data_IF_881844774226
#
_entry.id   IF_881844774226
#
_cell.length_a   1.000
_cell.length_b   1.000
_cell.length_c   1.000
_cell.angle_alpha   90.00
_cell.angle_beta   90.00
_cell.angle_gamma   90.00
#
_symmetry.space_group_name_H-M   'P 1'
#
loop_
_entity.id
_entity.type
_entity.pdbx_description
1 polymer ?
#
# COMPACT_ATOMS: atom_id res chain seq x y z
N UNK A 1 -9.98 4.18 -25.33
CA UNK A 1 -10.17 3.26 -23.97
C UNK A 1 -12.12 4.31 -24.23
N UNK A 2 -12.82 2.85 -23.49
CA UNK A 2 -13.93 2.87 -23.31
C UNK A 2 -14.35 3.86 -22.05
N UNK A 3 -15.13 5.25 -22.24
CA UNK A 3 -15.28 5.87 -21.20
C UNK A 3 -15.17 5.04 -19.59
N UNK A 4 -16.30 4.49 -19.51
CA UNK A 4 -16.31 3.41 -18.06
C UNK A 4 -14.70 2.68 -17.73
N UNK A 5 -14.16 2.15 -18.46
CA UNK A 5 -12.66 1.97 -18.34
C UNK A 5 -11.55 3.24 -17.87
N UNK A 6 -12.20 4.25 -18.32
CA UNK A 6 -10.90 5.44 -17.78
C UNK A 6 -11.30 5.81 -16.37
N UNK A 7 -13.09 5.92 -15.80
CA UNK A 7 -13.49 6.72 -14.64
C UNK A 7 -13.23 5.63 -13.56
N UNK A 8 -12.91 3.88 -13.85
CA UNK A 8 -13.04 2.98 -13.18
C UNK A 8 -11.59 3.30 -12.73
N UNK A 9 -10.18 3.51 -13.68
CA UNK A 9 -8.80 3.73 -13.53
C UNK A 9 -8.83 5.07 -12.50
N UNK A 10 -8.84 5.79 -12.72
CA UNK A 10 -9.31 7.18 -12.13
C UNK A 10 -9.44 7.09 -10.60
N UNK A 11 -10.56 6.33 -10.58
CA UNK A 11 -11.32 6.32 -9.16
C UNK A 11 -10.27 5.51 -8.31
N UNK A 12 -9.24 4.33 -8.97
CA UNK A 12 -8.23 3.55 -7.99
C UNK A 12 -7.03 4.43 -8.49
N UNK A 13 -6.89 5.30 -9.32
CA UNK A 13 -5.31 6.48 -9.67
C UNK A 13 -5.64 7.56 -8.27
N UNK A 14 -7.01 7.94 -8.23
CA UNK A 14 -6.90 9.19 -7.43
C UNK A 14 -6.77 8.65 -5.62
N UNK A 15 -7.86 7.78 -5.62
CA UNK A 15 -7.27 6.87 -4.12
C UNK A 15 -5.81 6.50 -4.17
N UNK A 16 -5.54 5.66 -4.80
CA UNK A 16 -3.40 5.52 -4.53
C UNK A 16 -2.85 6.66 -4.46
N UNK A 17 -3.25 7.91 -5.38
CA UNK A 17 -2.61 9.00 -5.18
C UNK A 17 -2.80 9.66 -3.53
N UNK A 18 -4.08 9.61 -3.72
CA UNK A 18 -4.34 10.34 -2.19
C UNK A 18 -3.45 9.47 -0.86
N UNK A 19 -3.50 8.44 -1.47
CA UNK A 19 -3.44 7.19 0.22
C UNK A 19 -1.29 8.08 -0.30
N UNK A 20 -0.66 8.15 -1.63
CA UNK A 20 1.11 8.33 -1.44
C UNK A 20 1.06 10.02 -0.83
N UNK A 21 -0.20 11.08 -1.15
CA UNK A 21 0.11 12.00 -0.53
C UNK A 21 0.12 12.27 0.68
N UNK A 22 -0.46 11.58 1.70
CA UNK A 22 -0.81 11.22 2.96
C UNK A 22 0.37 10.54 3.83
N UNK A 23 0.97 9.71 2.97
CA UNK A 23 1.88 8.53 3.49
C UNK A 23 3.07 9.52 4.34
N UNK A 24 3.52 10.72 3.36
CA UNK A 24 5.32 11.28 4.01
C UNK A 24 5.12 12.15 5.22
N UNK A 25 3.32 12.63 5.12
CA UNK A 25 3.06 13.64 6.06
C UNK A 25 2.01 13.68 7.34
N UNK A 26 1.58 12.77 7.27
CA UNK A 26 0.87 12.16 7.88
C UNK A 26 1.20 11.88 9.16
N UNK A 27 2.36 11.35 9.60
CA UNK A 27 3.49 10.94 11.12
C UNK A 27 3.89 12.31 11.49
N UNK A 28 4.63 13.21 10.62
CA UNK A 28 5.03 14.43 11.39
C UNK A 28 4.30 15.43 11.90
N UNK A 29 2.59 15.14 11.28
CA UNK A 29 1.55 16.12 11.09
C UNK A 29 1.04 15.63 12.49
N UNK A 30 0.66 14.04 12.75
CA UNK A 30 0.51 13.20 14.34
C UNK A 30 1.47 14.02 15.54
N UNK A 31 2.87 14.03 15.12
CA UNK A 31 3.82 14.09 16.38
C UNK A 31 4.01 15.69 16.44
N UNK A 32 3.78 16.38 15.31
CA UNK A 32 3.10 18.17 15.50
C UNK A 32 2.12 18.20 16.37
N UNK A 33 1.17 17.82 16.43
CA UNK A 33 -0.20 17.55 17.35
C UNK A 33 0.05 16.75 18.85
N UNK A 34 1.53 16.17 19.32
CA UNK A 34 2.04 15.85 20.58
C UNK A 34 1.93 14.67 20.42
N UNK A 35 1.31 13.40 19.79
CA UNK A 35 1.36 12.54 19.78
C UNK A 35 2.78 11.62 19.88
N UNK A 36 2.80 11.03 20.62
CA UNK A 36 3.99 10.04 20.21
C UNK A 36 4.33 9.26 18.84
N UNK A 37 5.77 8.69 18.54
CA UNK A 37 5.67 7.22 17.51
C UNK A 37 4.54 5.99 17.17
N UNK A 38 4.02 5.85 18.63
CA UNK A 38 3.30 4.51 18.43
C UNK A 38 2.32 5.08 18.66
N UNK A 39 1.58 5.73 18.75
CA UNK A 39 0.06 6.32 18.50
C UNK A 39 0.14 6.71 17.23
N UNK A 40 1.64 7.42 16.32
CA UNK A 40 1.48 7.75 14.42
C UNK A 40 1.53 6.29 14.62
N UNK A 41 1.96 5.30 14.47
CA UNK A 41 1.66 3.98 14.36
C UNK A 41 0.65 3.64 14.15
N UNK A 42 -0.23 3.40 15.61
CA UNK A 42 -1.54 3.61 15.48
C UNK A 42 -2.45 3.95 14.41
N UNK A 43 -2.22 5.30 14.46
CA UNK A 43 -2.96 6.19 13.68
C UNK A 43 -2.89 5.82 11.66
N UNK A 44 -1.36 5.59 11.92
CA UNK A 44 -1.21 5.02 10.17
C UNK A 44 -1.92 3.82 10.10
N UNK A 45 -1.94 2.62 10.93
CA UNK A 45 -2.30 1.47 10.64
C UNK A 45 -3.52 1.24 10.78
N UNK A 46 -4.33 2.37 11.38
CA UNK A 46 -5.92 2.06 11.35
C UNK A 46 -6.54 2.55 9.79
N UNK A 47 -5.97 2.75 8.91
CA UNK A 47 -6.04 2.63 7.79
C UNK A 47 -6.14 1.53 7.11
N UNK A 48 -4.97 0.77 7.38
CA UNK A 48 -5.03 -0.67 6.50
C UNK A 48 -5.71 -1.52 7.61
N UNK A 49 -6.32 -1.56 8.83
CA UNK A 49 -6.84 -2.42 9.35
C UNK A 49 -7.93 -2.60 8.38
N UNK A 50 -9.01 -0.75 8.47
CA UNK A 50 -10.28 -0.93 8.22
C UNK A 50 -10.41 -1.27 6.41
N UNK A 51 -9.23 -1.79 5.96
CA UNK A 51 -9.11 -1.54 4.44
C UNK A 51 -8.94 -3.10 4.00
N UNK A 52 -8.14 -3.50 5.42
CA UNK A 52 -8.43 -5.31 5.69
C UNK A 52 -9.80 -5.47 5.46
N UNK A 53 -10.88 -5.27 6.72
CA UNK A 53 -11.83 -5.40 7.47
C UNK A 53 -13.31 -5.63 6.22
N UNK A 54 -12.93 -4.36 5.67
CA UNK A 54 -13.53 -4.10 4.14
C UNK A 54 -13.20 -4.40 3.28
N UNK A 55 -12.45 -4.84 2.78
CA UNK A 55 -12.19 -4.98 1.45
C UNK A 55 -13.12 -6.37 1.38
N UNK A 56 -13.41 -7.10 2.00
CA UNK A 56 -14.38 -9.12 1.26
C UNK A 56 -16.07 -8.48 1.59
N UNK A 57 -16.32 -7.39 2.88
CA UNK A 57 -17.30 -6.93 2.93
C UNK A 57 -17.69 -6.38 1.48
N UNK A 58 -17.49 -4.93 1.17
CA UNK A 58 -17.28 -4.17 -0.06
C UNK A 58 -17.22 -5.20 -1.50
N UNK A 59 -16.92 -6.20 -1.30
CA UNK A 59 -16.66 -6.64 -2.46
C UNK A 59 -17.99 -7.81 -2.38
N UNK A 60 -18.36 -8.16 -1.85
CA UNK A 60 -20.00 -9.24 -1.33
C UNK A 60 -20.95 -8.02 -1.29
N UNK A 61 -20.70 -7.00 -0.62
CA UNK A 61 -21.92 -6.45 -0.79
C UNK A 61 -22.25 -5.60 -2.11
N UNK A 62 -20.93 -5.63 -3.03
CA UNK A 62 -20.94 -4.84 -4.23
C UNK A 62 -21.87 -6.27 -5.33
N UNK A 63 -21.95 -7.86 -4.97
CA UNK A 63 -22.84 -8.56 -5.37
C UNK A 63 -23.90 -8.33 -5.78
N UNK A 64 -24.11 -7.75 -4.12
CA UNK A 64 -25.82 -8.08 -3.92
C UNK A 64 -26.29 -6.91 -4.23
N UNK A 65 -25.99 -5.41 -4.00
CA UNK A 65 -26.45 -4.58 -4.68
C UNK A 65 -26.16 -3.99 -6.07
N UNK A 66 -25.06 -3.97 -6.67
CA UNK A 66 -24.38 -3.36 -7.81
C UNK A 66 -23.55 -3.28 -7.22
N UNK A 67 -22.04 -2.75 -8.44
CA UNK A 67 -20.91 -2.18 -7.93
C UNK A 67 -20.64 -0.78 -8.01
N UNK A 68 -21.60 -0.10 -9.04
CA UNK A 68 -22.19 1.46 -9.25
C UNK A 68 -22.27 2.09 -8.17
N UNK A 69 -23.13 1.40 -7.01
CA UNK A 69 -23.69 1.94 -6.00
C UNK A 69 -22.40 2.19 -4.82
N UNK A 70 -21.79 1.32 -4.86
CA UNK A 70 -20.77 0.35 -3.87
C UNK A 70 -19.40 1.63 -4.21
N UNK A 71 -19.14 1.83 -5.71
CA UNK A 71 -18.08 2.42 -5.99
C UNK A 71 -18.06 4.05 -5.62
N UNK A 72 -19.37 4.09 -5.52
CA UNK A 72 -19.80 5.71 -5.47
C UNK A 72 -19.65 5.93 -3.68
N UNK A 73 -20.25 5.11 -2.98
CA UNK A 73 -20.26 4.98 -1.36
C UNK A 73 -18.47 5.17 -1.20
N UNK A 74 -17.99 4.30 -1.27
CA UNK A 74 -16.29 4.31 -1.18
C UNK A 74 -15.33 5.68 -1.97
N UNK A 75 -16.09 6.27 -2.72
CA UNK A 75 -15.46 7.48 -3.49
C UNK A 75 -15.73 8.72 -2.55
N UNK A 76 -17.06 8.50 -1.95
CA UNK A 76 -17.33 9.71 -1.37
C UNK A 76 -17.36 9.28 0.57
N UNK A 77 -16.57 8.06 0.99
CA UNK A 77 -16.02 7.90 2.54
C UNK A 77 -14.60 8.55 1.70
N UNK A 78 -13.89 8.37 0.94
CA UNK A 78 -12.75 8.89 0.60
C UNK A 78 -12.63 10.44 0.47
N UNK A 79 -13.50 11.23 0.09
CA UNK A 79 -13.65 12.59 -0.15
C UNK A 79 -14.12 13.25 1.61
N UNK A 80 -15.00 12.39 2.05
CA UNK A 80 -15.11 13.13 3.49
C UNK A 80 -14.23 12.89 4.36
N UNK A 81 -12.53 11.99 4.69
CA UNK A 81 -12.00 11.32 5.12
C UNK A 81 -10.89 12.65 4.88
N UNK A 82 -10.76 12.94 3.50
CA UNK A 82 -9.98 14.14 3.12
C UNK A 82 -10.45 15.31 3.99
N UNK A 83 -10.97 15.65 3.60
CA UNK A 83 -12.07 16.78 3.98
C UNK A 83 -12.12 16.94 5.85
N UNK A 84 -12.37 15.76 6.21
CA UNK A 84 -12.17 15.55 7.81
C UNK A 84 -10.51 15.95 8.03
N UNK A 85 -9.89 15.38 7.19
CA UNK A 85 -8.01 15.43 7.65
C UNK A 85 -8.08 17.18 7.61
N UNK A 86 -8.11 17.91 6.50
CA UNK A 86 -8.23 18.99 5.83
C UNK A 86 -8.35 20.42 7.27
N UNK A 87 -9.63 19.58 8.17
CA UNK A 87 -9.64 20.38 9.18
C UNK A 87 -9.43 19.74 10.83
N UNK A 88 -8.40 19.02 10.62
CA UNK A 88 -7.98 18.20 11.98
C UNK A 88 -7.36 18.55 12.60
N UNK A 89 -7.77 18.74 13.79
CA UNK A 89 -6.71 19.94 14.81
C UNK A 89 -6.54 18.67 16.03
N UNK A 90 -7.08 17.81 16.29
CA UNK A 90 -6.60 16.89 17.48
C UNK A 90 -6.84 15.41 16.75
N UNK A 91 -6.25 14.62 17.54
CA UNK A 91 -5.51 12.82 17.14
C UNK A 91 -6.45 12.38 17.18
N UNK A 92 -8.36 12.17 17.82
CA UNK A 92 -9.19 11.76 16.89
C UNK A 92 -9.62 11.85 15.48
N UNK A 93 -9.65 12.96 15.28
CA UNK A 93 -10.07 13.10 14.08
C UNK A 93 -9.41 12.76 12.67
N UNK A 94 -7.92 12.93 13.12
CA UNK A 94 -7.01 12.28 12.05
C UNK A 94 -7.26 10.90 12.11
N UNK A 95 -7.52 9.97 13.67
CA UNK A 95 -7.80 8.97 13.65
C UNK A 95 -8.69 8.27 13.03
N UNK A 96 -10.06 9.15 13.26
CA UNK A 96 -11.06 9.19 12.14
C UNK A 96 -11.21 9.25 10.66
N UNK A 97 -10.19 10.28 10.52
CA UNK A 97 -10.06 10.47 9.33
C UNK A 97 -9.61 8.97 8.61
N UNK A 98 -8.69 8.53 9.28
CA UNK A 98 -8.01 7.20 8.61
C UNK A 98 -8.99 6.22 8.42
N UNK A 99 -9.62 5.98 9.56
CA UNK A 99 -10.99 4.65 9.70
C UNK A 99 -11.51 4.83 8.27
N UNK A 100 -12.11 6.13 8.41
CA UNK A 100 -13.37 6.31 6.94
C UNK A 100 -12.46 6.27 5.46
N UNK A 101 -10.97 6.80 5.21
CA UNK A 101 -10.31 6.26 4.71
C UNK A 101 -9.69 4.83 4.15
N UNK A 102 -9.70 3.95 4.94
CA UNK A 102 -9.87 2.98 4.91
C UNK A 102 -11.06 1.74 4.55
N UNK A 103 -12.25 2.66 5.01
CA UNK A 103 -13.57 1.94 4.42
C UNK A 103 -13.12 2.47 2.58
N UNK A 104 -13.12 3.65 2.58
CA UNK A 104 -13.10 4.12 1.09
C UNK A 104 -12.56 3.73 0.35
N UNK A 105 -10.94 3.34 0.47
CA UNK A 105 -9.89 2.69 -0.88
C UNK A 105 -9.93 1.08 -0.25
N UNK A 106 -10.53 0.55 0.16
CA UNK A 106 -10.78 -0.73 0.24
C UNK A 106 -12.47 -1.54 -1.37
N UNK A 107 -12.23 -0.07 -1.83
CA UNK A 107 -12.95 -0.53 -3.36
C UNK A 107 -12.03 -1.42 -4.60
N UNK A 108 -11.06 -1.47 -4.44
CA UNK A 108 -10.07 -2.09 -5.60
C UNK A 108 -10.64 -3.72 -5.73
N UNK A 109 -11.25 -3.97 -4.76
CA UNK A 109 -11.82 -5.22 -5.55
C UNK A 109 -13.03 -5.40 -6.34
N UNK A 110 -13.85 -3.92 -5.77
CA UNK A 110 -15.29 -4.19 -6.62
C UNK A 110 -14.71 -3.39 -8.11
N UNK A 111 -13.62 -2.20 -8.12
CA UNK A 111 -12.73 -1.98 -9.33
C UNK A 111 -12.28 -3.15 -9.92
N UNK A 112 -12.03 -3.76 -9.91
CA UNK A 112 -11.93 -5.49 -10.02
C UNK A 112 -12.91 -6.35 -11.20
N UNK A 113 -13.74 -6.11 -9.82
CA UNK A 113 -14.92 -7.22 -10.43
C UNK A 113 -15.69 -5.84 -11.60
N UNK A 114 -15.63 -4.77 -11.37
CA UNK A 114 -16.65 -3.94 -12.76
C UNK A 114 -15.79 -4.26 -13.96
N UNK A 115 -14.30 -4.20 -13.75
CA UNK A 115 -13.19 -4.52 -15.06
C UNK A 115 -13.65 -6.07 -15.51
N UNK A 116 -13.96 -7.27 -14.72
CA UNK A 116 -14.30 -8.14 -15.02
C UNK A 116 -15.18 -8.11 -15.90
N UNK A 117 -16.83 -7.91 -15.48
CA UNK A 117 -17.58 -8.19 -15.58
C UNK A 117 -18.29 -7.49 -17.19
N UNK A 118 -17.41 -5.55 -17.40
CA UNK A 118 -17.41 -5.37 -18.99
C UNK A 118 -16.31 -5.80 -19.67
N UNK A 119 -15.33 -7.04 -19.24
CA UNK A 119 -14.38 -7.40 -20.38
C UNK A 119 -14.62 -8.34 -20.75
N UNK A 120 -14.32 -8.83 -22.51
CA UNK A 120 -14.46 -10.39 -22.36
C UNK A 120 -12.92 -11.05 -22.04
N UNK A 121 -13.27 -12.59 -21.70
CA UNK A 121 -12.34 -12.74 -21.19
C UNK A 121 -11.00 -12.81 -21.86
N UNK A 122 -10.36 -12.40 -23.21
CA UNK A 122 -9.33 -12.59 -23.93
C UNK A 122 -8.96 -11.16 -23.56
N UNK A 123 -9.11 -10.64 -23.19
CA UNK A 123 -9.15 -8.81 -22.73
C UNK A 123 -8.79 -8.35 -21.35
N UNK A 124 -9.43 -9.64 -20.42
CA UNK A 124 -8.91 -8.95 -19.19
C UNK A 124 -8.02 -8.76 -18.16
N UNK A 125 -6.70 -9.74 -18.78
CA UNK A 125 -5.74 -9.50 -18.30
C UNK A 125 -5.15 -8.04 -18.54
N UNK A 126 -5.39 -7.60 -19.99
CA UNK A 126 -4.82 -6.28 -20.56
C UNK A 126 -5.60 -5.21 -19.55
N UNK A 127 -6.66 -4.99 -19.12
CA UNK A 127 -7.48 -4.36 -18.90
C UNK A 127 -7.51 -4.43 -17.55
N UNK A 128 -6.82 -5.39 -16.76
CA UNK A 128 -6.79 -5.57 -15.29
C UNK A 128 -5.29 -4.71 -14.90
N UNK A 129 -4.74 -4.61 -16.00
CA UNK A 129 -3.35 -4.16 -15.88
C UNK A 129 -3.22 -2.63 -15.40
N UNK A 130 -4.17 -1.91 -16.19
CA UNK A 130 -4.29 -0.38 -15.90
C UNK A 130 -4.72 -0.08 -14.00
N UNK A 131 -5.43 -1.16 -13.35
CA UNK A 131 -5.26 -1.31 -12.08
C UNK A 131 -3.45 -1.12 -11.73
N UNK A 132 -2.46 -1.73 -11.78
CA UNK A 132 -1.37 -1.77 -11.75
C UNK A 132 -0.42 -0.39 -12.10
N UNK A 133 -1.27 0.00 -13.05
CA UNK A 133 -0.84 1.46 -13.57
C UNK A 133 -1.31 1.96 -12.65
N UNK A 134 -2.22 2.14 -12.30
CA UNK A 134 -3.05 3.25 -11.25
C UNK A 134 -1.91 3.21 -9.49
N UNK A 135 -1.89 2.17 -9.13
CA UNK A 135 -0.61 2.11 -8.67
C UNK A 135 0.53 2.05 -8.58
N UNK A 136 1.36 2.47 -9.71
CA UNK A 136 2.73 2.99 -9.90
C UNK A 136 2.49 4.09 -10.24
N UNK A 137 1.36 4.94 -10.67
CA UNK A 137 1.54 6.33 -11.00
C UNK A 137 1.32 7.26 -9.88
N UNK A 138 0.36 6.45 -8.72
CA UNK A 138 -0.25 7.12 -7.71
C UNK A 138 0.56 7.15 -6.28
N UNK A 139 1.53 5.59 -6.74
CA UNK A 139 2.52 5.89 -5.30
C UNK A 139 4.34 6.94 -6.50
N UNK A 140 4.37 7.46 -7.34
CA UNK A 140 5.63 8.04 -7.83
C UNK A 140 4.78 9.37 -8.09
N UNK A 141 3.83 9.89 -8.10
CA UNK A 141 3.38 11.42 -7.87
C UNK A 141 2.82 11.48 -6.65
N UNK A 142 1.80 10.86 -6.09
CA UNK A 142 1.13 11.42 -4.29
C UNK A 142 1.83 11.75 -4.01
N UNK A 143 3.64 11.09 -3.46
CA UNK A 143 5.00 11.51 -2.44
C UNK A 143 4.97 13.14 -2.56
N UNK A 144 5.54 13.71 -4.02
CA UNK A 144 6.40 14.57 -4.38
C UNK A 144 4.74 15.93 -4.02
N UNK A 145 4.05 15.73 -4.48
CA UNK A 145 2.23 16.51 -4.53
C UNK A 145 2.08 17.14 -3.21
N UNK A 146 2.20 15.74 -2.38
CA UNK A 146 1.65 16.13 -0.92
C UNK A 146 3.26 16.86 -0.13
N UNK A 147 4.20 16.33 0.10
CA UNK A 147 5.04 17.40 0.36
C UNK A 147 5.50 19.19 -0.57
N UNK A 148 4.94 18.88 -1.30
CA UNK A 148 4.36 20.17 -2.10
C UNK A 148 3.76 20.89 -1.11
N UNK A 149 2.53 20.61 -1.20
CA UNK A 149 1.48 21.11 -0.79
C UNK A 149 2.07 21.61 0.64
N UNK A 150 2.33 20.41 1.50
CA UNK A 150 2.36 20.48 2.82
C UNK A 150 3.44 21.59 2.83
N UNK A 151 4.35 22.09 2.26
CA UNK A 151 5.53 22.81 2.18
C UNK A 151 4.93 24.54 1.87
N UNK A 152 3.75 24.75 1.05
CA UNK A 152 3.07 25.93 1.03
C UNK A 152 2.87 27.03 1.86
N UNK A 153 2.54 26.07 3.35
CA UNK A 153 2.53 26.64 4.25
C UNK A 153 2.48 25.51 5.67
N UNK A 154 3.41 26.21 6.89
CA UNK A 154 3.65 25.17 7.75
C UNK A 154 2.84 25.03 8.54
N UNK A 155 2.17 25.88 8.75
CA UNK A 155 0.69 25.55 9.50
C UNK A 155 0.04 25.08 9.37
N UNK A 156 -0.82 25.76 7.79
CA UNK A 156 -1.77 25.19 7.18
C UNK A 156 -1.64 23.78 6.31
N UNK A 157 -0.57 23.84 6.10
CA UNK A 157 -0.22 22.85 4.73
C UNK A 157 -0.93 21.55 4.73
N UNK A 158 -1.66 21.04 6.28
CA UNK A 158 -2.51 19.94 5.73
C UNK A 158 -3.83 20.19 5.39
N UNK A 159 -4.33 21.34 5.40
CA UNK A 159 -5.53 21.82 4.51
C UNK A 159 -5.44 21.88 3.38
N UNK A 160 -4.55 22.24 2.60
CA UNK A 160 -4.31 22.29 1.27
C UNK A 160 -4.06 20.58 0.82
N UNK A 161 -3.51 19.82 1.49
CA UNK A 161 -3.33 18.52 1.04
C UNK A 161 -4.72 17.63 1.43
N UNK A 162 -5.51 18.28 2.58
CA UNK A 162 -6.21 17.18 2.62
C UNK A 162 -7.75 18.15 1.65
N UNK A 163 -7.83 19.40 1.40
CA UNK A 163 -8.84 20.20 0.51
C UNK A 163 -8.27 19.40 -1.12
N UNK A 164 -7.28 19.51 -1.27
CA UNK A 164 -6.74 18.67 -2.67
C UNK A 164 -7.53 17.39 -3.12
N UNK A 165 -7.14 16.94 -2.17
CA UNK A 165 -7.54 15.03 -2.55
C UNK A 165 -9.26 15.04 -2.45
N UNK A 166 -9.48 15.55 -1.47
CA UNK A 166 -10.83 15.51 -1.49
C UNK A 166 -11.40 16.27 -2.62
N UNK A 167 -11.12 17.22 -3.18
CA UNK A 167 -11.40 18.21 -4.31
C UNK A 167 -11.54 17.02 -5.62
N UNK A 168 -10.14 16.23 -6.09
CA UNK A 168 -10.19 15.08 -6.79
C UNK A 168 -11.21 14.00 -6.74
N UNK A 169 -11.57 13.45 -5.12
CA UNK A 169 -12.64 12.82 -4.94
C UNK A 169 -13.94 12.98 -5.36
N UNK A 170 -14.07 14.17 -5.03
CA UNK A 170 -15.61 15.07 -5.54
C UNK A 170 -15.59 14.85 -7.11
N UNK A 171 -14.39 14.67 -7.61
CA UNK A 171 -14.45 15.21 -9.31
C UNK A 171 -14.62 13.66 -9.59
N UNK A 172 -14.17 12.88 -9.19
CA UNK A 172 -14.02 11.84 -9.60
C UNK A 172 -15.62 10.77 -9.35
N UNK A 173 -15.57 11.21 -7.90
CA UNK A 173 -17.56 11.26 -8.00
C UNK A 173 -19.00 11.34 -8.44
N UNK A 174 -18.45 12.53 -9.11
CA UNK A 174 -19.40 13.19 -10.26
C UNK A 174 -19.07 12.36 -11.92
N UNK A 175 -17.57 12.31 -12.02
CA UNK A 175 -17.74 11.67 -13.08
C UNK A 175 -18.06 9.91 -13.11
N UNK A 176 -17.98 9.47 -11.97
CA UNK A 176 -18.67 8.22 -11.78
C UNK A 176 -20.08 8.08 -11.69
N UNK A 177 -20.39 9.10 -11.66
CA UNK A 177 -22.20 9.08 -10.94
C UNK A 177 -22.67 9.45 -12.68
N UNK A 178 -21.88 10.48 -13.40
CA UNK A 178 -22.36 10.35 -14.54
C UNK A 178 -22.01 9.42 -15.52
N UNK A 179 -20.84 8.96 -15.39
CA UNK A 179 -20.50 7.92 -16.91
C UNK A 179 -20.18 6.72 -16.24
N UNK A 180 -20.49 5.97 -15.04
CA UNK A 180 -20.62 4.71 -14.54
C UNK A 180 -21.96 4.20 -14.94
N UNK A 181 -22.35 3.07 -15.75
CA UNK A 181 -23.35 2.44 -15.42
C UNK A 181 -23.01 1.17 -14.56
N UNK A 182 -24.30 0.97 -14.37
CA UNK A 182 -24.01 -0.72 -13.58
C UNK A 182 -23.42 -1.84 -14.42
N UNK A 183 -22.53 -2.38 -14.38
CA UNK A 183 -21.89 -3.70 -14.51
C UNK A 183 -22.56 -5.20 -14.45
N UNK A 184 -22.73 -5.38 -13.59
CA UNK A 184 -23.58 -6.21 -12.73
C UNK A 184 -24.96 -6.96 -13.67
N UNK A 185 -25.14 -7.56 -14.18
CA UNK A 185 -26.29 -7.79 -15.13
C UNK A 185 -27.44 -8.74 -13.79
N UNK A 186 -27.12 -9.51 -13.13
CA UNK A 186 -28.19 -10.24 -12.55
C UNK A 186 -26.99 -9.93 -10.81
N UNK A 187 -28.49 -9.78 -9.88
CA UNK A 187 -27.66 -9.42 -8.67
C UNK A 187 -28.12 -10.62 -7.92
N UNK A 188 -27.41 -11.40 -6.99
CA UNK A 188 -27.33 -12.40 -6.21
C UNK A 188 -28.23 -11.63 -4.93
N UNK A 189 -29.29 -11.52 -4.66
CA UNK A 189 -29.71 -11.28 -3.83
C UNK A 189 -29.96 -12.55 -2.02
N UNK A 190 -29.74 -13.32 -2.69
CA UNK A 190 -29.33 -14.25 -1.65
C UNK A 190 -27.81 -14.73 -1.10
N UNK A 191 -27.29 -14.26 -1.75
CA UNK A 191 -25.79 -14.21 -1.45
C UNK A 191 -25.13 -13.68 -0.18
N UNK A 192 -25.17 -14.46 0.57
CA UNK A 192 -24.72 -13.61 2.69
C UNK A 192 -23.43 -13.37 2.57
N UNK A 193 -23.45 -12.16 2.97
CA UNK A 193 -22.46 -11.39 2.96
C UNK A 193 -21.57 -12.19 4.33
N UNK A 194 -20.71 -13.21 4.16
CA UNK A 194 -20.04 -13.79 5.40
C UNK A 194 -18.74 -13.22 4.91
N UNK A 195 -18.34 -12.61 6.36
CA UNK A 195 -17.14 -12.17 7.02
C UNK A 195 -16.03 -13.09 7.21
N UNK A 196 -15.65 -13.76 5.75
CA UNK A 196 -14.51 -14.84 5.87
C UNK A 196 -13.04 -14.67 5.79
N UNK A 197 -12.46 -13.64 5.78
CA UNK A 197 -11.17 -13.77 5.94
C UNK A 197 -10.41 -14.08 6.74
N UNK A 198 -10.68 -14.72 7.55
CA UNK A 198 -9.75 -15.60 9.04
C UNK A 198 -9.66 -16.91 8.33
N UNK A 199 -11.27 -17.71 7.77
CA UNK A 199 -11.12 -18.58 7.48
C UNK A 199 -10.78 -19.06 6.04
N UNK A 200 -10.27 -18.48 5.32
CA UNK A 200 -9.49 -18.44 3.86
C UNK A 200 -8.25 -18.54 4.78
N UNK A 201 -7.76 -17.68 5.16
CA UNK A 201 -6.49 -17.71 5.69
C UNK A 201 -5.74 -18.83 6.30
N UNK A 202 -6.84 -19.25 7.26
CA UNK A 202 -6.99 -20.52 7.84
C UNK A 202 -6.32 -21.92 7.08
N UNK A 203 -7.38 -22.06 5.92
CA UNK A 203 -6.77 -22.89 5.09
C UNK A 203 -5.58 -23.20 4.23
N UNK A 204 -5.23 -21.96 3.30
CA UNK A 204 -4.26 -21.67 2.92
C UNK A 204 -2.81 -21.71 3.66
N UNK A 205 -3.05 -21.39 5.01
CA UNK A 205 -1.97 -21.78 5.85
C UNK A 205 -1.64 -22.87 6.41
N UNK A 206 -2.63 -23.78 6.31
CA UNK A 206 -2.75 -25.43 6.39
C UNK A 206 -1.60 -25.69 4.81
N UNK A 207 -1.43 -25.36 4.37
CA UNK A 207 -0.18 -25.46 2.85
C UNK A 207 0.93 -25.78 3.59
N UNK A 208 1.84 -26.28 3.50
CA UNK A 208 3.20 -26.13 4.11
C UNK A 208 3.75 -25.11 2.86
N UNK A 209 4.08 -25.33 1.69
CA UNK A 209 5.02 -24.37 0.64
C UNK A 209 4.16 -22.93 0.35
N UNK A 210 2.97 -22.66 0.38
CA UNK A 210 2.10 -21.90 0.94
C UNK A 210 2.36 -20.77 1.61
N UNK A 211 2.48 -21.48 3.01
CA UNK A 211 2.31 -20.93 4.34
C UNK A 211 3.86 -20.02 4.43
N UNK A 212 4.79 -20.88 3.93
CA UNK A 212 6.30 -20.29 4.36
C UNK A 212 5.90 -18.80 3.24
N UNK A 213 5.91 -18.79 1.90
CA UNK A 213 5.41 -17.71 1.10
C UNK A 213 4.50 -16.53 1.89
N UNK A 214 3.10 -16.72 2.26
CA UNK A 214 2.42 -15.97 2.87
C UNK A 214 3.68 -15.38 4.32
N UNK A 215 3.51 -16.31 5.22
CA UNK A 215 4.62 -15.68 6.19
C UNK A 215 6.29 -14.41 5.33
N UNK A 216 6.74 -15.20 4.71
CA UNK A 216 7.73 -13.95 3.99
C UNK A 216 7.16 -12.76 3.46
N UNK A 217 5.75 -13.06 3.12
CA UNK A 217 5.13 -11.83 2.55
C UNK A 217 4.71 -10.71 3.64
N UNK A 218 3.95 -11.16 4.59
CA UNK A 218 3.75 -10.70 5.98
C UNK A 218 5.31 -9.82 6.18
N UNK A 219 6.22 -10.22 6.50
CA UNK A 219 6.84 -9.95 7.33
C UNK A 219 8.16 -8.73 6.23
N UNK A 220 7.97 -9.01 4.91
CA UNK A 220 8.37 -8.04 3.87
C UNK A 220 8.06 -6.97 4.03
N UNK A 221 6.22 -6.87 3.80
CA UNK A 221 5.65 -5.51 4.14
C UNK A 221 5.37 -5.29 5.47
N UNK A 222 5.58 -6.24 6.36
CA UNK A 222 5.84 -5.19 7.74
C UNK A 222 7.23 -4.57 7.72
N UNK A 223 8.74 -5.22 7.66
CA UNK A 223 9.68 -4.15 7.49
C UNK A 223 9.71 -2.87 6.36
N UNK A 224 8.57 -3.06 5.15
CA UNK A 224 8.07 -2.01 4.04
C UNK A 224 7.62 -1.00 5.27
N UNK A 225 6.57 -1.22 6.22
CA UNK A 225 5.80 -0.55 6.08
C UNK A 225 6.29 0.20 7.67
N UNK A 226 6.94 -0.51 8.52
CA UNK A 226 8.30 0.09 9.57
C UNK A 226 8.89 1.26 8.41
N UNK A 227 9.87 1.19 7.57
CA UNK A 227 10.61 1.81 7.38
C UNK A 227 9.60 3.10 6.58
N UNK A 228 8.53 3.23 5.77
CA UNK A 228 7.55 4.00 5.65
C UNK A 228 7.39 5.17 6.20
N UNK A 229 6.63 4.29 7.29
CA UNK A 229 6.52 5.56 8.67
C UNK A 229 7.25 5.97 9.15
N UNK A 230 8.29 5.43 9.80
CA UNK A 230 9.33 6.40 10.62
C UNK A 230 10.36 6.69 9.69
N UNK A 231 10.57 6.55 8.58
CA UNK A 231 11.83 7.14 7.98
C UNK A 231 11.64 8.68 7.79
N UNK A 232 10.07 8.65 7.61
CA UNK A 232 9.65 10.10 7.67
C UNK A 232 9.61 10.82 8.69
N UNK A 233 9.85 10.42 10.18
CA UNK A 233 10.03 10.71 11.11
C UNK A 233 11.59 10.74 11.43
N UNK A 234 12.22 10.11 11.05
CA UNK A 234 13.44 10.26 11.43
C UNK A 234 14.10 11.29 10.58
N UNK A 235 14.06 11.24 9.44
CA UNK A 235 14.48 12.05 8.45
C UNK A 235 14.02 13.70 8.50
N UNK A 236 12.94 13.77 9.37
CA UNK A 236 12.59 15.13 10.04
C UNK A 236 13.20 15.61 11.10
N UNK A 237 13.04 14.85 11.60
CA UNK A 237 13.87 15.16 13.39
C UNK A 237 15.26 15.18 13.29
N UNK A 238 15.73 13.88 12.90
CA UNK A 238 17.47 13.43 12.87
C UNK A 238 18.06 14.50 11.85
N UNK A 239 17.60 14.29 10.36
CA UNK A 239 18.15 14.64 9.15
C UNK A 239 17.46 16.31 8.99
N UNK A 240 16.60 16.63 10.05
CA UNK A 240 16.22 18.21 9.85
C UNK A 240 15.55 18.42 8.28
N UNK A 241 15.64 17.11 7.27
CA UNK A 241 14.46 17.33 6.21
C UNK A 241 13.01 18.11 6.22
N UNK A 242 12.89 19.44 4.87
CA UNK A 242 11.82 19.76 4.51
C UNK A 242 11.33 18.88 4.23
N UNK A 243 9.67 19.15 3.99
CA UNK A 243 8.30 18.00 4.17
C UNK A 243 8.37 17.67 2.23
N UNK A 244 9.20 18.84 1.43
CA UNK A 244 9.03 18.59 -0.21
C UNK A 244 9.97 17.16 -0.42
N UNK A 245 11.45 17.51 0.63
CA UNK A 245 12.45 16.60 0.33
C UNK A 245 12.28 15.17 0.42
N UNK A 246 11.62 15.09 1.64
CA UNK A 246 10.79 13.89 2.02
C UNK A 246 9.95 13.33 1.02
N UNK A 247 9.00 14.21 0.25
CA UNK A 247 7.97 13.86 -0.78
C UNK A 247 8.62 13.17 -1.79
N UNK A 248 9.96 13.94 -2.36
CA UNK A 248 11.57 13.81 -3.22
C UNK A 248 11.49 12.26 -3.45
N UNK A 249 12.03 11.82 -2.17
CA UNK A 249 12.37 10.67 -1.35
C UNK A 249 11.79 9.39 -2.02
N UNK A 250 10.22 9.50 -1.44
CA UNK A 250 9.03 8.69 -1.95
C UNK A 250 8.57 8.54 -3.15
N UNK A 251 9.48 9.74 -3.75
CA UNK A 251 8.89 9.95 -5.71
C UNK A 251 10.10 9.18 -6.14
N UNK A 252 11.19 9.52 -5.86
CA UNK A 252 12.56 8.09 -6.18
C UNK A 252 12.28 7.12 -6.14
N UNK A 253 11.59 6.46 -4.60
CA UNK A 253 11.24 5.10 -4.38
C UNK A 253 10.46 4.47 -5.38
N UNK A 254 9.31 5.46 -5.73
CA UNK A 254 8.64 4.77 -6.55
C UNK A 254 9.12 4.83 -8.12
N UNK A 255 9.58 5.69 -8.90
CA UNK A 255 10.07 5.70 -10.71
C UNK A 255 10.68 4.18 -9.97
N UNK A 256 11.96 4.11 -9.13
CA UNK A 256 12.87 3.06 -9.01
C UNK A 256 12.22 1.62 -8.80
N UNK A 257 11.30 1.90 -8.32
CA UNK A 257 10.67 0.51 -8.41
C UNK A 257 10.02 0.07 -9.33
N UNK A 258 9.38 1.07 -9.45
CA UNK A 258 8.45 0.66 -10.85
C UNK A 258 9.93 0.19 -12.32
N UNK A 259 10.72 0.68 -12.55
CA UNK A 259 11.46 0.58 -13.75
C UNK A 259 12.55 -0.96 -12.96
N UNK A 260 12.72 -1.27 -11.86
CA UNK A 260 12.93 -2.78 -11.57
C UNK A 260 11.62 -3.56 -11.44
N UNK A 261 10.73 -3.30 -11.39
CA UNK A 261 9.56 -4.29 -11.41
C UNK A 261 9.40 -4.53 -12.64
N UNK A 262 9.83 -3.89 -14.05
CA UNK A 262 8.92 -3.81 -15.54
C UNK A 262 10.25 -3.82 -16.11
N UNK A 263 11.46 -3.39 -15.92
CA UNK A 263 12.56 -3.76 -16.93
C UNK A 263 13.30 -5.09 -15.93
N UNK A 264 14.39 -4.26 -15.07
CA UNK A 264 14.90 -4.86 -14.09
C UNK A 264 14.45 -6.57 -14.06
N UNK A 265 13.18 -6.88 -13.16
CA UNK A 265 13.06 -8.07 -13.30
C UNK A 265 13.05 -9.02 -14.79
N UNK A 266 12.30 -8.22 -15.57
CA UNK A 266 12.47 -8.98 -17.02
C UNK A 266 13.88 -9.58 -17.27
N UNK A 267 15.15 -8.52 -16.98
CA UNK A 267 16.01 -8.65 -17.51
C UNK A 267 16.74 -9.66 -16.60
N UNK A 268 16.59 -10.11 -15.04
CA UNK A 268 17.17 -11.02 -14.18
C UNK A 268 16.59 -12.60 -14.59
N UNK A 269 15.28 -12.17 -14.30
CA UNK A 269 14.89 -13.83 -15.00
C UNK A 269 14.84 -14.72 -16.23
N UNK A 270 15.90 -13.99 -17.36
CA UNK A 270 16.67 -13.93 -18.58
C UNK A 270 18.00 -15.08 -17.45
N UNK A 271 18.83 -15.10 -16.47
CA UNK A 271 19.57 -15.75 -15.92
C UNK A 271 19.37 -16.01 -14.73
N UNK A 272 18.37 -15.74 -13.44
CA UNK A 272 18.19 -16.17 -12.40
C UNK A 272 16.74 -16.39 -12.11
N UNK A 273 16.50 -17.61 -11.79
CA UNK A 273 15.40 -17.72 -10.64
C UNK A 273 14.88 -17.11 -9.53
N UNK A 274 13.27 -16.85 -9.81
CA UNK A 274 12.66 -15.82 -8.80
C UNK A 274 13.29 -15.82 -7.04
N UNK A 275 13.46 -17.22 -6.75
CA UNK A 275 13.93 -17.57 -5.71
C UNK A 275 15.18 -17.02 -5.17
N UNK A 276 16.31 -17.11 -6.17
CA UNK A 276 17.87 -16.46 -6.33
C UNK A 276 17.50 -14.82 -5.99
N UNK A 277 16.74 -14.24 -6.70
CA UNK A 277 16.02 -12.33 -6.94
C UNK A 277 15.68 -12.07 -6.03
N UNK A 278 14.82 -12.78 -5.10
CA UNK A 278 14.34 -12.49 -3.74
C UNK A 278 15.20 -12.54 -2.60
N UNK A 279 16.06 -13.88 -2.87
CA UNK A 279 17.09 -13.49 -1.60
C UNK A 279 18.20 -12.84 -1.83
N UNK A 280 18.63 -12.29 -3.00
CA UNK A 280 19.32 -11.11 -2.91
C UNK A 280 19.36 -10.04 -2.85
N UNK A 281 17.59 -9.83 -2.88
CA UNK A 281 16.87 -8.66 -3.29
C UNK A 281 16.38 -8.11 -1.74
N UNK A 282 16.06 -9.71 -0.69
CA UNK A 282 16.42 -9.03 0.75
C UNK A 282 16.98 -8.85 1.37
N UNK A 283 18.43 -9.33 0.91
CA UNK A 283 19.32 -9.22 1.61
C UNK A 283 19.91 -7.33 1.36
N UNK A 284 20.42 -6.81 0.44
CA UNK A 284 20.23 -5.76 -0.41
C UNK A 284 19.19 -4.53 0.79
N UNK A 285 18.17 -4.87 0.42
CA UNK A 285 17.04 -4.19 1.24
C UNK A 285 16.98 -4.23 2.71
N UNK A 286 17.20 -5.06 2.94
CA UNK A 286 17.67 -5.33 4.70
C UNK A 286 19.05 -4.81 5.59
N UNK A 287 19.88 -4.50 4.50
CA UNK A 287 21.39 -3.87 4.63
C UNK A 287 21.10 -2.65 4.60
N UNK A 288 20.45 -2.20 3.57
CA UNK A 288 20.11 -0.60 3.28
C UNK A 288 19.31 -0.27 4.58
N UNK A 289 17.73 -0.89 4.86
CA UNK A 289 17.31 -0.44 6.29
C UNK A 289 17.97 -0.26 7.11
N UNK A 290 18.49 -1.42 7.39
CA UNK A 290 20.11 -1.27 8.77
C UNK A 290 20.86 0.03 8.57
N UNK A 291 21.19 0.65 7.26
CA UNK A 291 22.43 1.67 7.36
C UNK A 291 21.43 3.13 7.23
N UNK A 292 20.37 3.15 6.86
CA UNK A 292 19.69 4.63 7.75
C UNK A 292 19.76 4.86 8.93
N UNK A 293 20.34 4.46 9.74
CA UNK A 293 20.52 4.96 11.45
C UNK A 293 22.04 6.06 11.18
N UNK A 294 22.77 5.18 10.27
CA UNK A 294 23.91 6.30 10.05
C UNK A 294 23.19 7.38 9.21
N UNK A 295 22.29 8.11 8.79
CA UNK A 295 21.77 9.08 8.17
C UNK A 295 22.20 10.32 9.33
N UNK A 296 23.05 11.05 8.70
CA UNK A 296 22.36 12.29 9.50
C UNK A 296 21.99 13.97 8.57
N UNK A 297 22.41 14.72 9.07
CA UNK A 297 22.23 16.26 8.52
C UNK A 297 22.71 16.78 7.20
N UNK A 298 24.14 16.27 7.09
CA UNK A 298 25.40 16.09 6.19
C UNK A 298 25.27 15.54 5.06
N UNK A 299 25.01 13.92 5.89
CA UNK A 299 25.28 13.15 4.45
C UNK A 299 23.66 12.05 4.15
N UNK A 300 22.59 13.17 4.40
CA UNK A 300 21.48 12.30 4.03
C UNK A 300 21.35 12.43 2.51
N UNK A 301 21.51 13.65 1.96
CA UNK A 301 20.90 13.81 0.79
C UNK A 301 21.54 12.88 -0.52
N UNK A 302 23.01 12.54 -0.02
CA UNK A 302 23.42 11.98 -1.12
C UNK A 302 23.68 10.31 -0.82
N UNK A 303 23.50 10.05 0.53
CA UNK A 303 23.81 8.35 1.14
C UNK A 303 22.29 8.05 1.27
N UNK A 304 21.47 8.47 1.53
CA UNK A 304 20.25 8.22 1.44
C UNK A 304 19.52 7.67 0.13
N UNK A 305 19.77 8.59 -0.68
CA UNK A 305 19.38 8.29 -2.32
C UNK A 305 19.81 6.95 -2.58
N UNK A 306 21.41 6.13 -2.70
CA UNK A 306 21.56 4.93 -2.79
C UNK A 306 21.12 3.93 -1.28
N UNK A 307 20.77 4.45 -0.44
CA UNK A 307 19.86 3.84 0.46
C UNK A 307 18.65 3.15 0.05
N UNK A 308 17.45 4.45 -0.55
CA UNK A 308 16.62 4.04 -0.90
C UNK A 308 16.66 3.26 -2.55
N UNK A 309 17.62 3.96 -3.40
CA UNK A 309 18.19 2.62 -4.52
C UNK A 309 17.38 1.14 -4.53
N UNK A 310 18.34 0.98 -3.15
CA UNK A 310 18.60 -0.48 -3.03
C UNK A 310 16.85 -1.09 -2.44
N UNK A 311 16.30 -0.10 -1.69
CA UNK A 311 14.64 -0.27 -1.18
C UNK A 311 13.82 0.03 -2.48
N UNK A 312 14.12 0.38 -2.94
CA UNK A 312 13.04 0.27 -4.13
C UNK A 312 13.74 -0.56 -5.06
N UNK A 313 14.52 -1.14 -5.47
CA UNK A 313 14.95 -2.55 -6.00
C UNK A 313 14.36 -3.48 -5.45
N UNK A 314 14.59 -3.84 -3.74
CA UNK A 314 14.22 -4.33 -3.14
C UNK A 314 12.47 -4.59 -3.06
N UNK A 315 11.88 -3.69 -2.95
CA UNK A 315 10.74 -3.71 -3.58
C UNK A 315 10.17 -3.66 -4.63
N UNK A 316 10.43 -3.55 -5.94
CA UNK A 316 10.01 -3.68 -7.25
C UNK A 316 10.40 -5.38 -7.55
N UNK A 317 11.63 -6.01 -7.24
CA UNK A 317 11.45 -7.07 -7.42
C UNK A 317 10.95 -8.71 -6.26
N UNK A 318 10.80 -8.26 -4.78
CA UNK A 318 10.49 -8.84 -4.36
C UNK A 318 8.79 -8.99 -4.45
N UNK A 319 7.74 -7.82 -4.85
CA UNK A 319 6.84 -8.00 -4.63
C UNK A 319 5.73 -8.54 -5.86
N UNK A 320 6.40 -8.68 -6.70
CA UNK A 320 5.36 -9.49 -8.28
C UNK A 320 6.76 -10.69 -8.36
N UNK A 321 7.99 -10.99 -8.06
CA UNK A 321 8.10 -12.48 -7.59
C UNK A 321 7.45 -13.48 -6.92
N UNK A 322 6.61 -12.87 -5.55
CA UNK A 322 6.01 -13.54 -4.85
C UNK A 322 5.00 -13.92 -5.10
N UNK A 323 4.13 -13.11 -5.57
CA UNK A 323 2.66 -13.06 -5.81
C UNK A 323 2.79 -14.16 -7.32
N UNK A 324 4.23 -13.78 -8.08
CA UNK A 324 3.82 -15.20 -9.49
C UNK A 324 4.39 -16.33 -8.54
N UNK A 325 5.14 -16.35 -7.48
CA UNK A 325 5.52 -18.16 -6.92
C UNK A 325 4.08 -18.37 -6.31
N UNK A 326 3.35 -17.50 -5.56
CA UNK A 326 1.90 -17.99 -4.79
C UNK A 326 0.76 -18.75 -5.75
N UNK A 327 1.11 -17.67 -7.07
CA UNK A 327 -0.07 -17.85 -8.15
C UNK A 327 0.33 -19.18 -8.82
N UNK A 328 1.50 -19.70 -8.93
CA UNK A 328 2.02 -21.07 -9.60
C UNK A 328 1.84 -22.23 -8.94
N UNK A 329 0.92 -22.13 -7.59
CA UNK A 329 1.38 -23.13 -6.64
C UNK A 329 -0.67 -23.75 -5.89
N UNK A 330 -1.27 -23.30 -6.84
CA UNK A 330 -2.82 -23.65 -6.84
C UNK A 330 -3.35 -23.67 -8.60
N UNK A 331 -4.10 -24.35 -8.65
CA UNK A 331 -4.85 -24.43 -9.61
C UNK A 331 -5.42 -22.92 -9.95
N UNK A 332 -5.60 -22.44 -11.42
CA UNK A 332 -5.94 -21.19 -11.91
C UNK A 332 -7.09 -20.78 -11.39
N UNK A 333 -8.56 -21.56 -10.80
CA UNK A 333 -9.60 -20.97 -10.46
C UNK A 333 -9.45 -20.98 -8.69
N UNK A 334 -8.31 -21.35 -8.27
CA UNK A 334 -7.90 -20.69 -6.75
C UNK A 334 -7.00 -19.54 -6.59
N UNK A 335 -6.20 -19.37 -7.55
CA UNK A 335 -5.12 -18.28 -7.68
C UNK A 335 -5.68 -17.18 -6.84
N UNK A 336 -6.85 -16.22 -7.68
CA UNK A 336 -7.94 -15.17 -7.06
C UNK A 336 -8.01 -15.31 -5.60
N UNK A 337 -8.31 -16.21 -4.51
CA UNK A 337 -8.57 -16.46 -3.68
C UNK A 337 -7.24 -16.58 -2.86
N UNK A 338 -6.27 -17.51 -2.96
CA UNK A 338 -4.92 -17.11 -2.69
C UNK A 338 -4.32 -15.89 -2.22
N UNK A 339 -4.34 -15.13 -3.53
CA UNK A 339 -3.51 -13.67 -3.60
C UNK A 339 -4.65 -12.75 -2.85
N UNK A 340 -5.89 -13.06 -2.67
CA UNK A 340 -7.00 -12.54 -1.86
C UNK A 340 -6.08 -12.43 -0.58
N UNK A 341 -5.81 -13.78 0.31
CA UNK A 341 -5.21 -14.15 1.27
C UNK A 341 -4.12 -13.29 1.40
N UNK A 342 -3.38 -13.21 0.40
CA UNK A 342 -1.88 -12.67 0.59
C UNK A 342 -2.01 -11.34 0.45
N UNK A 343 -2.91 -10.24 0.03
CA UNK A 343 -3.47 -9.38 -0.12
C UNK A 343 -4.07 -8.52 1.23
N UNK A 344 -4.63 -9.60 1.84
CA UNK A 344 -5.44 -9.41 4.01
C UNK A 344 -4.55 -9.71 4.78
N UNK A 345 -3.20 -10.66 4.31
CA UNK A 345 -2.32 -10.76 5.58
C UNK A 345 -0.97 -9.22 5.12
N UNK A 346 -1.31 -8.95 3.73
CA UNK A 346 0.14 -7.70 3.68
C UNK A 346 -0.78 -6.21 4.11
N UNK A 347 -2.47 -6.37 4.05
CA UNK A 347 -2.91 -5.34 4.99
C UNK A 347 -2.95 -5.61 6.46
N UNK A 348 -2.90 -6.37 6.93
CA UNK A 348 -2.73 -6.95 8.44
C UNK A 348 -0.94 -6.24 9.02
N UNK A 349 -0.02 -6.51 8.44
CA UNK A 349 1.44 -6.44 8.18
C UNK A 349 1.47 -4.60 8.43
N UNK A 350 0.28 -3.99 7.32
CA UNK A 350 0.51 -2.54 7.73
C UNK A 350 -0.31 -2.24 8.87
N UNK A 351 -1.39 -2.46 8.89
CA UNK A 351 -1.60 -2.23 10.49
C UNK A 351 -0.95 -2.18 12.05
N UNK A 352 -0.12 -3.40 11.68
CA UNK A 352 0.25 -3.95 13.22
C UNK A 352 2.03 -4.06 13.21
N UNK A 353 2.41 -3.25 12.00
CA UNK A 353 4.60 -2.88 12.02
C UNK A 353 4.20 -1.57 12.52
N UNK A 354 4.13 -0.53 11.98
CA UNK A 354 3.89 0.69 12.54
C UNK A 354 3.77 0.96 13.64
N UNK A 355 2.97 0.45 14.26
CA UNK A 355 2.47 0.74 15.77
C UNK A 355 4.12 -0.23 16.32
N UNK A 356 4.29 -1.25 16.36
CA UNK A 356 5.47 -1.77 17.19
C UNK A 356 6.29 -0.72 16.68
N UNK A 357 6.65 -0.79 15.67
CA UNK A 357 8.01 -0.14 15.01
C UNK A 357 8.24 1.52 16.17
N UNK A 358 6.85 2.12 15.91
CA UNK A 358 6.29 3.54 16.49
C UNK A 358 7.23 3.49 17.97
N UNK A 359 6.61 2.23 18.47
CA UNK A 359 7.09 1.68 20.41
C UNK A 359 8.12 1.74 20.25
N UNK A 360 8.99 1.09 19.48
CA UNK A 360 10.70 0.76 19.34
C UNK A 360 11.38 1.95 19.61
N UNK A 361 10.60 3.33 18.74
CA UNK A 361 11.19 4.21 18.29
C UNK A 361 11.04 5.39 19.64
N UNK A 362 10.16 5.47 20.12
CA UNK A 362 10.23 6.23 21.26
C UNK A 362 11.25 5.25 22.41
N UNK A 363 11.76 4.53 22.17
CA UNK A 363 12.66 3.80 23.31
C UNK A 363 13.86 4.19 22.55
N UNK A 364 14.23 4.12 21.26
CA UNK A 364 15.20 4.49 20.36
C UNK A 364 14.75 4.19 19.33
N UNK A 365 15.90 5.36 18.35
CA UNK A 365 15.10 5.90 16.76
C UNK A 365 15.82 4.65 15.98
N UNK A 366 17.02 4.21 16.43
CA UNK A 366 17.37 2.81 15.93
C UNK A 366 16.62 1.83 15.85
N UNK A 367 16.24 1.11 17.17
CA UNK A 367 15.37 0.06 17.43
C UNK A 367 14.56 -0.13 16.07
N UNK A 368 13.63 0.56 15.50
CA UNK A 368 12.56 0.15 14.30
C UNK A 368 13.82 -0.61 13.33
N UNK A 369 14.64 0.76 12.89
CA UNK A 369 15.28 -0.15 11.31
C UNK A 369 16.28 -1.32 11.66
N UNK A 370 16.38 -1.66 13.02
CA UNK A 370 16.96 -2.75 13.31
C UNK A 370 16.44 -3.73 13.66
N UNK A 371 15.02 -3.83 13.78
CA UNK A 371 13.88 -4.68 14.04
C UNK A 371 13.66 -5.01 12.46
N UNK A 372 13.22 -4.19 11.62
CA UNK A 372 13.13 -4.46 10.32
C UNK A 372 13.79 -5.07 9.12
N UNK A 373 15.09 -4.86 9.63
CA UNK A 373 16.66 -5.23 8.96
C UNK A 373 16.69 -6.65 9.40
N UNK A 374 16.41 -6.78 10.61
CA UNK A 374 17.02 -8.29 11.34
C UNK A 374 15.75 -9.33 10.76
N UNK A 375 14.43 -8.89 10.91
CA UNK A 375 13.02 -9.79 10.57
C UNK A 375 13.52 -9.64 9.27
N UNK A 376 13.98 -8.91 8.27
CA UNK A 376 13.57 -9.36 6.79
C UNK A 376 14.96 -9.84 6.13
N UNK A 377 15.67 -10.13 6.46
CA UNK A 377 17.18 -10.92 6.78
C UNK A 377 16.75 -12.80 7.00
N UNK A 378 16.07 -12.29 8.26
CA UNK A 378 15.75 -13.45 8.80
C UNK A 378 14.90 -14.46 8.02
N UNK A 379 13.71 -13.64 6.99
CA UNK A 379 12.88 -14.39 6.24
C UNK A 379 13.28 -14.79 5.15
N UNK A 380 14.95 -14.72 4.84
CA UNK A 380 15.71 -15.41 3.60
C UNK A 380 15.54 -16.82 3.80
N UNK A 381 15.62 -17.53 5.42
CA UNK A 381 15.40 -18.52 5.74
C UNK A 381 14.13 -19.34 5.01
N UNK A 382 13.43 -18.34 5.06
CA UNK A 382 11.59 -18.85 4.53
C UNK A 382 12.07 -19.37 3.00
N UNK A 383 12.66 -18.84 2.40
CA UNK A 383 12.16 -18.69 0.80
C UNK A 383 13.52 -19.72 0.94
N UNK A 384 14.47 -20.34 1.23
CA UNK A 384 15.77 -21.36 1.17
C UNK A 384 15.24 -22.39 1.30
N UNK A 385 14.21 -22.60 2.51
CA UNK A 385 13.81 -23.75 2.72
C UNK A 385 12.89 -24.14 1.61
N UNK A 386 11.92 -23.27 1.21
CA UNK A 386 11.49 -23.86 -0.24
C UNK A 386 11.65 -24.13 -1.45
N UNK A 387 12.88 -23.54 -0.91
CA UNK A 387 14.07 -23.96 -2.62
C UNK A 387 14.37 -25.20 -2.09
N UNK A 388 14.64 -25.94 -1.39
CA UNK A 388 15.00 -27.03 -1.25
C UNK A 388 14.67 -28.06 -1.05
N UNK A 389 13.01 -27.96 -0.86
CA UNK A 389 12.09 -29.36 -1.08
C UNK A 389 11.73 -29.24 -2.96
N UNK A 390 12.13 -28.51 -3.38
CA UNK A 390 12.14 -28.84 -4.88
C UNK A 390 13.38 -29.16 -5.65
#
# INVERSE_FOLDING_TARGET
MNSRLIVIFLTVFIDLLGFGIVIPILPNYVIHLGANTFVTGLIAGSFSLMNFLMTSYLGAWSDKIGRRPVLMFTVLMNALSYLLLAFSNQLWMIFLSRIIAGIGSANISVAQAYIADITPPEQRTKRMALIGMAFGLGFVLGPPIGGYLKSLDEQHGIVYVGIFNSFLCFINLFSAFFLLNESLKERDKNKQIAFTPIQNIRNFIAIPVIKEYLWYGFIFISALSIFQVLSTVYWKEHCLLKDYQIGWFFGFIGIVSILWQTIGLKLLLKKYNEHSIIIVASALMSMSIFCLIFLNDENVLYLNFVLLFFISMGNGLISPSITSLLSQRVPPQQSGSLLGVFQSLNSLARAVAPAIGGFLYDINEAYPFILASVVMISSVYLIKKVRQNF
#
